data_IF_278527315220
#
_entry.id   IF_278527315220
#
_cell.length_a   1.000
_cell.length_b   1.000
_cell.length_c   1.000
_cell.angle_alpha   90.00
_cell.angle_beta   90.00
_cell.angle_gamma   90.00
#
_symmetry.space_group_name_H-M   'P 1'
#
loop_
_entity.id
_entity.type
_entity.pdbx_description
1 polymer ?
#
# COMPACT_ATOMS: atom_id res chain seq x y z
N UNK A 1 -43.03 21.74 -32.70
CA UNK A 1 -41.42 20.71 -32.67
C UNK A 1 -40.55 21.96 -32.24
N UNK A 2 -40.60 23.06 -31.84
CA UNK A 2 -39.26 24.09 -31.54
C UNK A 2 -39.30 24.09 -29.85
N UNK A 3 -40.40 24.44 -29.23
CA UNK A 3 -40.79 24.50 -27.22
C UNK A 3 -40.07 23.10 -27.17
N UNK A 4 -40.28 21.75 -27.56
CA UNK A 4 -39.78 20.69 -26.75
C UNK A 4 -37.82 20.96 -26.48
N UNK A 5 -37.38 21.72 -28.39
CA UNK A 5 -36.30 21.61 -28.33
C UNK A 5 -35.25 22.61 -27.81
N UNK A 6 -36.01 23.79 -27.11
CA UNK A 6 -35.75 24.88 -25.94
C UNK A 6 -35.78 24.01 -24.74
N UNK A 7 -36.86 23.62 -24.19
CA UNK A 7 -36.67 22.48 -22.52
C UNK A 7 -35.52 21.90 -22.79
N UNK A 8 -35.09 21.02 -24.01
CA UNK A 8 -33.84 20.23 -23.52
C UNK A 8 -32.26 21.10 -23.65
N UNK A 9 -31.96 21.75 -24.09
CA UNK A 9 -30.86 22.77 -24.02
C UNK A 9 -31.04 23.41 -22.48
N UNK A 10 -32.13 23.97 -22.44
CA UNK A 10 -31.86 24.46 -21.04
C UNK A 10 -31.68 23.50 -19.65
N UNK A 11 -32.11 22.20 -20.06
CA UNK A 11 -31.77 21.11 -19.12
C UNK A 11 -30.26 20.97 -19.11
N UNK A 12 -30.12 20.81 -20.67
CA UNK A 12 -28.31 20.54 -21.23
C UNK A 12 -27.33 21.56 -19.98
N UNK A 13 -27.79 23.14 -20.10
CA UNK A 13 -27.38 23.71 -19.44
C UNK A 13 -27.28 23.87 -18.21
N UNK A 14 -28.33 23.33 -17.34
CA UNK A 14 -28.38 23.35 -15.97
C UNK A 14 -27.67 22.10 -15.55
N UNK A 15 -27.61 20.67 -16.67
CA UNK A 15 -26.53 19.98 -16.01
C UNK A 15 -24.90 20.37 -16.17
N UNK A 16 -24.69 20.94 -17.53
CA UNK A 16 -23.10 21.46 -17.34
C UNK A 16 -22.99 22.42 -16.26
N UNK A 17 -23.57 23.31 -15.44
CA UNK A 17 -23.37 24.32 -14.18
C UNK A 17 -23.43 23.58 -13.49
N UNK A 18 -23.79 22.17 -13.23
CA UNK A 18 -23.90 21.89 -12.01
C UNK A 18 -22.47 21.61 -11.44
N UNK A 19 -21.79 21.91 -10.64
CA UNK A 19 -20.47 22.01 -10.13
C UNK A 19 -20.78 20.97 -8.64
N UNK A 20 -21.09 19.63 -8.83
CA UNK A 20 -21.12 19.11 -7.56
C UNK A 20 -19.82 19.12 -6.61
N UNK A 21 -20.38 19.73 -5.41
CA UNK A 21 -19.40 19.85 -4.09
C UNK A 21 -19.35 18.77 -3.73
N UNK A 22 -18.28 18.19 -4.21
CA UNK A 22 -17.88 17.39 -3.76
C UNK A 22 -17.29 16.61 -1.90
N UNK A 23 -17.49 17.60 -1.33
CA UNK A 23 -17.63 17.81 0.56
C UNK A 23 -18.99 17.00 0.95
N UNK A 24 -19.42 16.47 0.20
CA UNK A 24 -20.44 14.91 0.58
C UNK A 24 -19.74 14.16 1.33
N UNK A 25 -18.20 13.41 0.49
CA UNK A 25 -17.28 12.63 1.09
C UNK A 25 -16.58 12.82 2.12
N UNK A 26 -16.15 14.08 2.15
CA UNK A 26 -15.75 14.89 3.44
C UNK A 26 -16.58 14.63 4.80
N UNK A 27 -18.26 14.88 4.93
CA UNK A 27 -18.49 14.31 6.02
C UNK A 27 -18.93 13.16 5.98
N UNK A 28 -18.68 12.47 5.12
CA UNK A 28 -18.23 10.62 5.34
C UNK A 28 -17.11 10.16 6.40
N UNK A 29 -17.46 9.96 7.44
CA UNK A 29 -16.68 9.73 8.78
C UNK A 29 -15.73 7.66 8.00
N UNK A 30 -15.24 8.19 7.07
CA UNK A 30 -14.36 7.08 6.03
C UNK A 30 -12.76 6.96 6.80
N UNK A 31 -12.33 7.74 7.67
CA UNK A 31 -11.26 6.95 8.70
C UNK A 31 -10.88 6.14 8.73
N UNK A 32 -9.62 5.65 8.52
CA UNK A 32 -9.12 4.21 8.55
C UNK A 32 -8.87 3.74 10.29
N UNK A 33 -9.87 2.58 10.82
CA UNK A 33 -9.89 2.55 11.76
C UNK A 33 -9.00 1.24 12.17
N UNK A 34 -9.25 0.22 10.94
CA UNK A 34 -8.45 -1.27 11.12
C UNK A 34 -7.22 -1.29 10.26
N UNK A 35 -6.34 -1.59 9.94
CA UNK A 35 -5.48 -2.00 8.93
C UNK A 35 -4.93 -3.27 9.73
N UNK A 36 -5.38 -4.18 8.45
CA UNK A 36 -5.03 -5.69 8.46
C UNK A 36 -3.95 -6.20 7.47
N UNK A 37 -2.92 -7.09 7.91
CA UNK A 37 -1.90 -6.86 6.98
C UNK A 37 -1.75 -8.98 7.30
N UNK A 38 -1.61 -9.38 5.89
CA UNK A 38 -2.05 -10.33 5.34
C UNK A 38 -0.28 -10.73 4.77
N UNK A 39 0.07 -12.55 4.71
CA UNK A 39 1.04 -13.33 4.00
C UNK A 39 2.36 -12.43 3.97
N UNK A 40 2.51 -11.97 5.51
CA UNK A 40 3.92 -11.51 6.52
C UNK A 40 4.16 -12.74 7.24
N UNK A 41 5.13 -13.42 7.17
CA UNK A 41 6.31 -15.04 7.69
C UNK A 41 7.56 -14.09 7.94
N UNK A 42 7.94 -13.18 7.50
CA UNK A 42 9.57 -12.69 7.99
C UNK A 42 9.44 -11.41 8.56
N UNK A 43 8.62 -10.50 7.89
CA UNK A 43 8.46 -8.87 8.48
C UNK A 43 7.32 -9.17 9.40
N UNK A 44 7.73 -8.22 11.14
CA UNK A 44 6.69 -8.50 12.20
C UNK A 44 5.41 -7.49 11.44
N UNK A 45 4.54 -8.16 11.90
CA UNK A 45 2.90 -6.95 11.73
C UNK A 45 3.36 -5.92 12.65
N UNK A 46 3.62 -5.67 13.46
CA UNK A 46 4.16 -4.52 14.32
C UNK A 46 5.05 -3.53 13.86
N UNK A 47 6.03 -4.30 13.20
CA UNK A 47 6.91 -2.75 12.00
C UNK A 47 6.54 -2.23 11.10
N UNK A 48 5.27 -3.45 10.36
CA UNK A 48 4.70 -2.69 9.24
C UNK A 48 3.72 -1.67 9.83
N UNK A 49 3.55 -1.99 10.86
CA UNK A 49 1.93 -0.89 11.05
C UNK A 49 2.46 0.64 11.86
N UNK A 50 3.55 0.27 12.60
CA UNK A 50 4.22 1.39 12.78
C UNK A 50 4.72 2.03 11.78
N UNK A 51 5.06 1.78 10.85
CA UNK A 51 5.51 2.52 9.44
C UNK A 51 3.96 2.86 8.69
N UNK A 52 3.00 2.25 9.13
CA UNK A 52 1.80 2.79 8.81
C UNK A 52 0.60 3.52 9.32
N UNK A 53 1.14 4.06 10.62
CA UNK A 53 0.27 4.96 12.01
C UNK A 53 -0.08 5.88 11.77
N UNK A 54 0.52 6.59 10.07
CA UNK A 54 0.16 7.42 9.44
C UNK A 54 -1.57 7.74 8.95
N UNK A 55 -1.57 6.34 8.26
CA UNK A 55 -2.91 5.71 7.71
C UNK A 55 -4.13 5.87 9.04
N UNK A 56 -4.33 6.03 9.91
CA UNK A 56 -5.23 6.38 10.92
C UNK A 56 -5.87 7.53 10.95
N UNK A 57 -5.00 8.32 10.45
CA UNK A 57 -5.40 9.97 10.11
C UNK A 57 -6.06 10.18 8.87
N UNK A 58 -5.98 9.51 7.65
CA UNK A 58 -6.34 9.09 6.58
C UNK A 58 -7.79 8.85 6.32
N UNK A 59 -8.05 9.36 5.36
CA UNK A 59 -9.50 8.92 4.59
C UNK A 59 -9.46 7.78 3.75
N UNK A 60 -10.16 6.99 3.91
CA UNK A 60 -10.16 5.94 3.19
C UNK A 60 -10.39 6.20 1.38
N UNK A 61 -11.25 6.53 1.41
CA UNK A 61 -11.51 7.07 -0.13
C UNK A 61 -10.06 7.57 -0.49
N UNK A 62 -9.78 8.41 -0.12
CA UNK A 62 -8.73 9.73 -0.45
C UNK A 62 -6.85 9.10 -0.62
N UNK A 63 -7.54 7.90 0.02
CA UNK A 63 -6.23 7.05 0.11
C UNK A 63 -5.01 6.96 -0.84
N UNK A 64 -3.90 7.32 -0.17
CA UNK A 64 -2.77 7.49 -1.23
C UNK A 64 -1.86 6.34 -0.97
N UNK A 65 -1.97 5.55 -2.29
CA UNK A 65 -1.33 4.25 -2.28
C UNK A 65 0.08 4.47 -2.43
N UNK A 66 0.61 6.02 -3.19
CA UNK A 66 1.86 6.34 -3.16
C UNK A 66 2.72 6.55 -1.88
N UNK A 67 2.33 6.80 -0.91
CA UNK A 67 2.46 7.27 0.62
C UNK A 67 2.80 5.65 1.21
N UNK A 68 2.16 4.65 1.18
CA UNK A 68 2.33 3.28 1.56
C UNK A 68 3.56 2.70 0.75
N UNK A 69 3.75 3.09 -0.24
CA UNK A 69 5.23 2.61 -0.89
C UNK A 69 5.87 2.64 -0.14
N UNK A 70 6.50 4.53 -0.19
CA UNK A 70 7.07 5.11 -0.09
C UNK A 70 7.66 4.55 1.58
N UNK A 71 7.02 4.80 2.59
CA UNK A 71 7.23 4.26 3.91
C UNK A 71 7.50 2.94 4.00
N UNK A 72 6.74 1.63 2.89
CA UNK A 72 7.38 0.36 3.04
C UNK A 72 8.72 0.05 2.18
N UNK A 73 9.09 0.88 1.37
CA UNK A 73 10.15 0.81 0.36
C UNK A 73 11.67 0.65 1.34
N UNK A 74 11.38 1.10 2.71
CA UNK A 74 12.78 0.76 3.75
C UNK A 74 12.56 -0.51 3.87
N UNK A 75 11.74 -1.32 3.88
CA UNK A 75 11.79 -2.59 4.29
C UNK A 75 12.16 -3.66 3.30
N UNK A 76 13.75 -3.73 3.71
CA UNK A 76 14.64 -4.66 2.59
C UNK A 76 13.34 -5.82 2.26
N UNK A 77 12.76 -6.81 2.90
CA UNK A 77 12.36 -7.85 2.83
C UNK A 77 10.61 -7.49 1.99
N UNK A 78 10.21 -7.02 1.84
CA UNK A 78 9.28 -6.48 1.06
C UNK A 78 9.28 -6.20 -0.41
N UNK A 79 8.73 -7.46 -1.03
CA UNK A 79 9.15 -7.65 -3.05
C UNK A 79 7.97 -6.51 -3.46
N UNK A 80 6.60 -6.93 -2.99
CA UNK A 80 5.60 -5.98 -2.94
C UNK A 80 4.63 -6.35 -2.16
N UNK A 81 3.53 -5.48 -2.58
CA UNK A 81 2.01 -5.72 -1.91
C UNK A 81 1.18 -4.85 -2.48
N UNK A 82 0.20 -5.31 -1.81
CA UNK A 82 -1.47 -4.49 -2.79
C UNK A 82 -2.20 -4.31 -1.24
N UNK A 83 -3.38 -3.06 -1.63
CA UNK A 83 -3.98 -2.49 -0.67
C UNK A 83 -5.32 -2.67 -1.39
N UNK A 84 -6.69 -3.54 -0.33
CA UNK A 84 -7.77 -3.07 -0.64
C UNK A 84 -8.55 -2.62 0.22
N UNK A 85 -9.26 -1.97 -0.12
CA UNK A 85 -10.03 -0.81 0.64
C UNK A 85 -11.32 -1.62 1.07
N UNK A 86 -11.29 -1.96 2.48
CA UNK A 86 -12.96 -2.54 3.04
C UNK A 86 -13.80 -1.62 3.66
N UNK A 87 -14.41 -1.12 3.01
CA UNK A 87 -15.63 0.11 3.42
C UNK A 87 -16.50 -0.59 5.04
N UNK A 88 -16.19 0.33 5.82
CA UNK A 88 -16.40 1.75 5.83
C UNK A 88 -14.84 2.28 5.80
N UNK A 89 -14.31 1.82 7.00
CA UNK A 89 -13.08 2.39 7.66
C UNK A 89 -12.05 1.39 7.89
N UNK A 90 -11.81 0.32 6.76
CA UNK A 90 -10.58 -0.84 7.08
C UNK A 90 -10.04 -0.90 5.88
N UNK A 91 -8.85 -0.74 5.92
CA UNK A 91 -8.04 -1.54 5.14
C UNK A 91 -7.13 -2.71 5.32
N UNK A 92 -6.60 -3.65 3.79
CA UNK A 92 -6.06 -5.23 3.99
C UNK A 92 -5.14 -4.91 3.29
N UNK A 93 -4.22 -5.15 3.41
CA UNK A 93 -2.54 -4.89 3.06
C UNK A 93 -2.28 -6.56 2.75
N UNK A 94 -2.02 -6.65 1.64
CA UNK A 94 -1.49 -8.28 1.08
C UNK A 94 0.10 -8.05 1.09
N UNK A 95 1.08 -8.49 1.67
CA UNK A 95 2.71 -8.35 1.74
C UNK A 95 3.49 -9.68 0.64
N UNK A 96 4.03 -9.11 -0.20
CA UNK A 96 4.90 -10.13 -0.62
C UNK A 96 6.59 -10.02 -0.66
N UNK A 97 6.57 -10.97 0.25
CA UNK A 97 8.44 -10.88 0.49
C UNK A 97 8.70 -11.83 -0.35
N UNK A 98 10.52 -10.65 -0.41
CA UNK A 98 11.17 -11.89 -1.19
C UNK A 98 11.70 -12.74 -0.58
N UNK A 99 12.78 -14.01 -1.03
CA UNK A 99 12.81 -15.23 -0.73
C UNK A 99 14.14 -15.05 -0.99
N UNK A 100 15.07 -15.17 0.20
CA UNK A 100 16.61 -15.40 0.27
C UNK A 100 16.95 -16.59 0.05
N UNK A 101 18.21 -16.69 -1.24
CA UNK A 101 18.35 -18.18 -2.12
C UNK A 101 20.21 -18.31 -1.81
N UNK A 102 20.70 -16.87 -1.47
CA UNK A 102 22.03 -17.47 -1.16
C UNK A 102 22.73 -15.99 0.22
N UNK A 103 23.51 -16.09 0.55
CA UNK A 103 24.23 -14.68 1.65
C UNK A 103 25.74 -14.56 0.97
N UNK A 104 25.19 -13.31 0.61
CA UNK A 104 26.43 -12.56 0.13
C UNK A 104 27.14 -11.38 0.97
N UNK A 105 28.99 -12.72 1.46
CA UNK A 105 29.57 -12.26 2.87
C UNK A 105 30.46 -10.84 1.59
N UNK A 106 30.31 -9.63 1.83
CA UNK A 106 31.19 -8.57 1.20
C UNK A 106 31.64 -7.97 2.34
N UNK A 107 33.11 -7.59 2.53
CA UNK A 107 33.87 -7.33 3.32
C UNK A 107 33.62 -8.29 4.98
N UNK A 108 33.14 -6.62 6.05
CA UNK A 108 32.46 -7.19 7.18
C UNK A 108 31.03 -7.24 7.16
N UNK A 109 30.43 -6.85 6.07
CA UNK A 109 28.79 -7.12 5.67
C UNK A 109 28.36 -8.21 5.06
N UNK A 110 27.53 -8.69 6.16
CA UNK A 110 26.53 -10.01 4.89
C UNK A 110 24.98 -9.06 4.83
N UNK A 111 24.81 -9.70 3.89
CA UNK A 111 23.32 -9.33 2.98
C UNK A 111 22.83 -10.94 2.44
N UNK A 112 21.53 -10.80 2.13
CA UNK A 112 20.78 -11.85 1.59
C UNK A 112 20.32 -11.48 0.34
N UNK A 113 20.60 -12.35 -0.74
CA UNK A 113 20.52 -12.35 -2.20
C UNK A 113 19.28 -13.02 -3.00
N UNK A 114 17.90 -12.06 -2.87
CA UNK A 114 16.92 -12.52 -3.07
C UNK A 114 17.18 -13.41 -4.59
N UNK A 115 15.85 -14.58 -4.94
CA UNK A 115 15.40 -14.93 -6.02
C UNK A 115 15.46 -14.11 -7.40
N UNK A 116 15.11 -12.67 -7.28
CA UNK A 116 15.19 -11.83 -8.25
C UNK A 116 16.68 -11.10 -8.36
N UNK A 117 17.51 -11.61 -7.73
CA UNK A 117 18.62 -11.06 -7.76
C UNK A 117 18.92 -9.76 -6.39
N UNK A 118 18.27 -9.11 -5.70
CA UNK A 118 17.90 -8.56 -4.75
C UNK A 118 18.45 -8.26 -3.89
N UNK A 119 19.25 -7.30 -3.22
CA UNK A 119 19.82 -7.14 -1.98
C UNK A 119 19.46 -7.39 -0.63
N UNK A 120 19.01 -7.74 -0.14
CA UNK A 120 18.10 -7.93 1.58
C UNK A 120 19.33 -7.46 2.33
N UNK A 121 18.35 -6.85 3.56
CA UNK A 121 19.38 -6.38 5.09
C UNK A 121 19.72 -7.82 5.42
N UNK A 122 20.69 -8.48 6.33
CA UNK A 122 21.01 -9.68 6.52
C UNK A 122 20.11 -9.68 7.64
N UNK A 123 19.27 -10.73 8.55
CA UNK A 123 18.73 -10.64 10.22
C UNK A 123 19.15 -11.98 10.13
N UNK A 124 19.46 -12.73 11.26
CA UNK A 124 19.70 -13.40 11.93
C UNK A 124 18.10 -14.59 12.19
N UNK A 125 18.08 -15.00 10.72
CA UNK A 125 17.07 -15.82 10.67
C UNK A 125 17.14 -17.32 10.69
N UNK A 126 16.42 -18.04 11.41
CA UNK A 126 16.93 -19.75 11.38
C UNK A 126 16.84 -20.24 10.53
N UNK A 127 15.94 -19.99 9.82
CA UNK A 127 15.05 -20.69 8.69
C UNK A 127 16.20 -20.21 7.23
N UNK A 128 17.24 -19.74 7.24
CA UNK A 128 17.87 -19.07 6.54
C UNK A 128 19.24 -19.31 6.86
N UNK A 129 19.97 -19.96 7.29
CA UNK A 129 21.18 -20.08 8.30
C UNK A 129 22.06 -21.13 7.17
N UNK A 130 21.18 -21.97 6.56
CA UNK A 130 21.91 -23.15 5.48
C UNK A 130 21.97 -22.48 4.63
N UNK A 131 21.45 -21.23 3.80
CA UNK A 131 21.87 -20.79 2.75
C UNK A 131 23.55 -20.73 2.19
N UNK A 132 23.64 -21.13 0.88
CA UNK A 132 25.21 -20.96 0.55
C UNK A 132 25.69 -19.43 0.18
N UNK A 133 26.66 -19.37 0.78
CA UNK A 133 27.73 -18.09 0.91
C UNK A 133 28.18 -17.86 -0.17
N UNK A 134 27.64 -17.15 -0.48
CA UNK A 134 28.86 -16.10 -1.72
C UNK A 134 29.97 -15.14 -1.39
N UNK A 135 30.57 -14.59 -2.24
CA UNK A 135 32.01 -13.56 -1.77
C UNK A 135 32.14 -12.72 -2.99
#
# INVERSE_FOLDING_TARGET
MKRSFTGLIVIFVLLTTYKPQFNFFKNLNLNIKKIKIENNSIVETSDIKDRLDFLYQENLFFLNIQEIENNLKNESFIDSFSVKKIYPNKIKLIIVEKIPIAILQYKKKKFFISDKGNLINFKNIKFYSDLPIVF
#
